data_IF_977354933595
#
_entry.id   IF_977354933595
#
_cell.length_a   1.000
_cell.length_b   1.000
_cell.length_c   1.000
_cell.angle_alpha   90.00
_cell.angle_beta   90.00
_cell.angle_gamma   90.00
#
_symmetry.space_group_name_H-M   'P 1'
#
loop_
_entity.id
_entity.type
_entity.pdbx_description
1 polymer ?
#
# COMPACT_ATOMS: atom_id res chain seq x y z
N UNK A 1 60.64 31.91 -24.73
CA UNK A 1 60.36 30.40 -25.10
C UNK A 1 59.84 29.70 -24.30
N UNK A 2 58.43 29.66 -24.50
CA UNK A 2 58.15 28.97 -23.98
C UNK A 2 57.70 27.16 -23.83
N UNK A 3 57.39 26.78 -22.66
CA UNK A 3 57.48 25.21 -22.57
C UNK A 3 56.61 24.38 -23.29
N UNK A 4 57.39 23.24 -23.41
CA UNK A 4 56.95 21.89 -24.17
C UNK A 4 56.17 20.94 -23.39
N UNK A 5 54.97 19.73 -23.89
CA UNK A 5 54.69 18.79 -23.77
C UNK A 5 53.31 18.88 -22.99
N UNK A 6 51.59 18.67 -23.60
CA UNK A 6 50.86 18.06 -23.11
C UNK A 6 50.55 16.65 -23.39
N UNK A 7 49.33 16.45 -22.68
CA UNK A 7 48.19 15.45 -22.96
C UNK A 7 48.93 14.20 -23.57
N UNK A 8 48.95 13.42 -22.17
CA UNK A 8 48.58 11.83 -22.25
C UNK A 8 47.15 11.75 -21.29
N UNK A 9 46.28 11.00 -22.03
CA UNK A 9 45.77 9.70 -22.28
C UNK A 9 44.42 9.11 -22.08
N UNK A 10 43.06 9.54 -22.93
CA UNK A 10 42.61 8.48 -22.85
C UNK A 10 41.17 8.71 -24.15
N UNK A 11 41.58 7.39 -25.20
CA UNK A 11 40.84 7.32 -25.91
C UNK A 11 40.23 5.90 -25.69
N UNK A 12 39.33 5.58 -26.42
CA UNK A 12 38.50 4.66 -26.66
C UNK A 12 37.24 5.25 -25.45
N UNK A 13 35.90 5.33 -25.96
CA UNK A 13 34.68 4.33 -26.09
C UNK A 13 34.09 5.65 -26.93
N UNK A 14 34.43 5.93 -28.24
CA UNK A 14 33.63 6.71 -29.48
C UNK A 14 33.79 6.13 -30.31
N UNK A 15 32.63 5.37 -30.55
CA UNK A 15 32.28 4.80 -32.37
C UNK A 15 31.53 3.62 -32.11
N UNK A 16 30.22 3.60 -30.89
CA UNK A 16 28.53 3.35 -31.18
C UNK A 16 27.61 4.06 -31.13
N UNK A 17 27.82 5.07 -31.90
CA UNK A 17 26.64 5.74 -32.47
C UNK A 17 26.08 4.83 -33.77
N UNK A 18 25.13 4.10 -33.38
CA UNK A 18 23.76 4.24 -34.03
C UNK A 18 22.32 4.82 -33.77
N UNK A 19 22.29 6.06 -34.47
CA UNK A 19 20.89 6.87 -33.88
C UNK A 19 19.71 6.33 -34.11
N UNK A 20 19.04 6.31 -33.35
CA UNK A 20 17.79 6.08 -33.89
C UNK A 20 16.48 6.67 -33.19
N UNK A 21 16.19 8.06 -33.29
CA UNK A 21 15.06 9.27 -32.74
C UNK A 21 14.97 8.78 -31.23
N UNK A 22 14.29 10.34 -31.11
CA UNK A 22 13.66 10.45 -29.71
C UNK A 22 12.24 10.08 -29.92
N UNK A 23 12.11 8.72 -28.68
CA UNK A 23 10.63 8.02 -28.51
C UNK A 23 10.29 9.46 -27.62
N UNK A 24 10.04 10.69 -28.30
CA UNK A 24 9.29 11.57 -27.58
C UNK A 24 7.79 10.72 -27.27
N UNK A 25 6.83 10.81 -26.13
CA UNK A 25 5.70 10.60 -25.82
C UNK A 25 5.25 9.42 -26.21
N UNK A 26 5.41 8.25 -25.89
CA UNK A 26 4.73 7.60 -25.14
C UNK A 26 4.28 7.43 -23.49
N UNK A 27 4.02 8.61 -23.30
CA UNK A 27 3.34 8.82 -21.30
C UNK A 27 2.62 7.50 -21.04
N UNK A 28 2.65 6.55 -20.42
CA UNK A 28 1.75 5.38 -19.93
C UNK A 28 0.64 6.73 -19.04
N UNK A 29 0.17 7.70 -19.57
CA UNK A 29 -0.89 8.50 -18.82
C UNK A 29 -2.29 7.77 -19.50
N UNK A 30 -2.22 6.65 -19.84
CA UNK A 30 -3.48 5.89 -20.12
C UNK A 30 -3.96 5.11 -19.06
N UNK A 31 -3.02 4.05 -18.31
CA UNK A 31 -2.91 3.16 -17.49
C UNK A 31 -3.90 3.96 -16.22
N UNK A 32 -3.20 4.77 -15.62
CA UNK A 32 -3.71 5.93 -14.58
C UNK A 32 -4.95 5.89 -14.65
N UNK A 33 -5.15 6.60 -16.14
CA UNK A 33 -6.63 6.93 -16.48
C UNK A 33 -7.71 5.63 -16.66
N UNK A 34 -7.33 4.88 -16.74
CA UNK A 34 -8.48 3.71 -17.04
C UNK A 34 -8.71 3.29 -15.53
N UNK A 35 -8.10 3.21 -14.55
CA UNK A 35 -8.45 3.42 -13.28
C UNK A 35 -9.32 4.41 -12.86
N UNK A 36 -8.66 5.61 -13.16
CA UNK A 36 -9.52 7.04 -12.67
C UNK A 36 -10.70 6.88 -13.97
N UNK A 37 -11.05 6.07 -14.69
CA UNK A 37 -12.29 6.10 -15.28
C UNK A 37 -13.10 4.97 -14.70
N UNK A 38 -12.41 4.09 -14.37
CA UNK A 38 -13.49 2.94 -13.69
C UNK A 38 -13.85 3.66 -12.36
N UNK A 39 -12.84 3.76 -11.70
CA UNK A 39 -13.42 4.71 -10.30
C UNK A 39 -14.24 5.74 -10.58
N UNK A 40 -14.21 6.57 -11.81
CA UNK A 40 -14.93 7.89 -12.04
C UNK A 40 -16.39 7.12 -12.36
N UNK A 41 -16.56 6.00 -13.20
CA UNK A 41 -17.70 5.14 -13.30
C UNK A 41 -18.03 4.34 -12.36
N UNK A 42 -17.69 4.01 -11.13
CA UNK A 42 -18.26 3.79 -9.93
C UNK A 42 -18.50 4.73 -9.26
N UNK A 43 -17.55 5.71 -8.98
CA UNK A 43 -18.39 7.37 -8.72
C UNK A 43 -19.68 7.62 -8.89
N UNK A 44 -19.76 7.55 -10.29
CA UNK A 44 -20.83 7.86 -10.94
C UNK A 44 -21.97 7.29 -11.09
N UNK A 45 -21.85 5.61 -10.73
CA UNK A 45 -23.00 4.69 -10.45
C UNK A 45 -22.85 4.81 -8.83
N UNK A 46 -22.14 5.64 -7.94
CA UNK A 46 -22.38 5.76 -6.41
C UNK A 46 -22.38 7.21 -6.69
N UNK A 47 -22.53 8.24 -7.45
CA UNK A 47 -23.16 9.55 -7.43
C UNK A 47 -25.11 9.35 -7.33
N UNK A 48 -25.46 8.65 -8.61
CA UNK A 48 -26.58 7.97 -7.78
C UNK A 48 -27.22 7.41 -6.70
N UNK A 49 -26.43 6.40 -5.88
CA UNK A 49 -26.53 6.06 -5.09
C UNK A 49 -25.98 7.01 -3.57
N UNK A 50 -25.12 8.45 -3.58
CA UNK A 50 -24.63 9.14 -3.01
C UNK A 50 -25.47 9.67 -1.81
N UNK A 51 -26.31 10.09 -3.02
CA UNK A 51 -27.80 10.99 -2.54
C UNK A 51 -28.33 10.11 -1.60
N UNK A 52 -28.39 8.72 -1.63
CA UNK A 52 -29.01 8.17 -0.54
C UNK A 52 -28.06 7.53 0.50
N UNK A 53 -26.53 6.92 0.40
CA UNK A 53 -25.25 7.15 1.34
C UNK A 53 -24.97 8.13 2.29
N UNK A 54 -25.65 9.64 2.18
CA UNK A 54 -25.00 10.33 2.82
C UNK A 54 -25.91 10.53 3.99
N UNK A 55 -26.39 9.37 4.41
CA UNK A 55 -27.03 9.26 5.15
C UNK A 55 -26.40 7.67 6.01
N UNK A 56 -26.04 6.95 5.63
CA UNK A 56 -25.50 6.02 5.98
C UNK A 56 -23.92 6.11 6.90
N UNK A 57 -24.40 5.88 8.40
CA UNK A 57 -23.21 5.86 9.17
C UNK A 57 -22.01 5.78 8.65
N UNK A 58 -20.44 6.44 8.72
CA UNK A 58 -19.53 5.84 8.74
C UNK A 58 -19.40 4.06 8.51
N UNK A 59 -19.00 3.88 8.08
CA UNK A 59 -18.65 2.63 7.55
C UNK A 59 -17.29 2.14 8.08
N UNK A 60 -17.55 1.19 9.00
CA UNK A 60 -15.91 0.41 9.71
C UNK A 60 -15.24 0.48 8.72
N UNK A 61 -13.97 0.86 8.88
CA UNK A 61 -12.85 0.76 7.63
C UNK A 61 -12.44 0.03 7.08
N UNK A 62 -12.63 -1.40 8.21
CA UNK A 62 -12.49 -2.93 7.41
C UNK A 62 -13.64 -3.57 6.29
N UNK A 63 -14.58 -2.98 7.02
CA UNK A 63 -15.91 -2.82 5.40
C UNK A 63 -16.02 -2.45 4.71
N UNK A 64 -15.27 -0.94 4.27
CA UNK A 64 -14.98 -0.07 3.39
C UNK A 64 -13.91 -1.02 2.48
N UNK A 65 -13.00 -1.14 3.06
CA UNK A 65 -11.66 -2.12 2.43
C UNK A 65 -11.78 -3.17 1.92
N UNK A 66 -12.64 -4.01 2.24
CA UNK A 66 -13.32 -5.16 1.75
C UNK A 66 -14.37 -5.35 0.48
N UNK A 67 -14.74 -4.10 0.78
CA UNK A 67 -16.10 -3.57 -0.15
C UNK A 67 -15.33 -3.02 -2.09
N UNK A 68 -13.89 -2.34 -1.69
CA UNK A 68 -12.88 -1.81 -2.16
C UNK A 68 -12.23 -2.48 -2.89
N UNK A 69 -11.39 -3.41 -2.28
CA UNK A 69 -10.85 -4.62 -2.90
C UNK A 69 -11.84 -5.58 -3.42
N UNK A 70 -12.94 -5.77 -3.32
CA UNK A 70 -14.04 -6.76 -3.80
C UNK A 70 -14.19 -6.43 -5.46
N UNK A 71 -15.02 -5.10 -5.32
CA UNK A 71 -15.08 -4.26 -6.44
C UNK A 71 -14.16 -4.26 -7.52
N UNK A 72 -12.70 -3.85 -7.35
CA UNK A 72 -11.57 -3.91 -7.83
C UNK A 72 -11.30 -4.89 -8.49
N UNK A 73 -11.45 -6.73 -7.88
CA UNK A 73 -11.14 -7.57 -8.10
C UNK A 73 -12.33 -8.40 -9.21
N UNK A 74 -13.36 -8.10 -8.86
CA UNK A 74 -14.49 -8.11 -9.64
C UNK A 74 -14.66 -7.76 -11.01
N UNK A 75 -13.85 -6.65 -11.60
CA UNK A 75 -13.05 -6.08 -12.97
C UNK A 75 -12.34 -6.92 -13.50
N UNK A 76 -11.42 -7.78 -12.75
CA UNK A 76 -10.92 -9.06 -13.76
C UNK A 76 -11.83 -10.61 -14.14
N UNK A 77 -12.61 -10.24 -13.48
CA UNK A 77 -13.50 -11.93 -13.83
C UNK A 77 -13.80 -12.29 -15.48
N UNK A 78 -13.89 -11.03 -16.03
CA UNK A 78 -13.93 -11.39 -17.53
C UNK A 78 -12.93 -11.52 -18.26
N UNK A 79 -11.34 -11.60 -17.87
CA UNK A 79 -9.88 -11.62 -17.81
C UNK A 79 -9.56 -12.68 -17.52
N UNK A 80 -9.96 -13.17 -16.34
CA UNK A 80 -8.85 -14.26 -15.29
C UNK A 80 -8.68 -15.59 -15.80
N UNK A 81 -8.90 -16.02 -17.09
CA UNK A 81 -8.43 -16.58 -17.82
C UNK A 81 -6.87 -16.44 -18.60
N UNK A 82 -6.55 -15.36 -18.55
CA UNK A 82 -5.25 -14.53 -19.11
C UNK A 82 -4.51 -13.40 -17.80
N UNK A 83 -5.50 -13.50 -17.09
CA UNK A 83 -4.78 -12.55 -15.98
C UNK A 83 -3.30 -13.14 -15.28
N UNK A 84 -3.17 -14.56 -15.02
CA UNK A 84 -1.56 -15.28 -14.93
C UNK A 84 -0.49 -14.71 -15.96
N UNK A 85 -1.11 -14.71 -16.99
CA UNK A 85 -0.04 -13.95 -17.94
C UNK A 85 0.21 -12.42 -17.72
N UNK A 86 -0.75 -11.79 -17.97
CA UNK A 86 -0.36 -10.34 -17.69
C UNK A 86 0.02 -9.92 -16.22
N UNK A 87 -0.34 -10.90 -14.97
CA UNK A 87 0.47 -10.90 -13.86
C UNK A 87 2.37 -10.92 -14.41
N UNK A 88 2.67 -12.07 -14.79
CA UNK A 88 4.21 -12.60 -15.70
C UNK A 88 4.34 -11.39 -16.12
N UNK A 89 3.26 -10.58 -16.71
CA UNK A 89 3.90 -9.12 -17.96
C UNK A 89 4.38 -8.25 -16.81
N UNK A 90 3.63 -8.12 -15.59
CA UNK A 90 3.55 -7.24 -15.00
C UNK A 90 5.02 -7.16 -13.90
N UNK A 91 5.31 -8.27 -13.81
CA UNK A 91 6.80 -8.65 -13.11
C UNK A 91 8.12 -8.41 -13.69
N UNK A 92 8.21 -8.66 -15.38
CA UNK A 92 9.43 -8.05 -16.17
C UNK A 92 10.11 -6.82 -15.15
N UNK A 93 11.50 -6.88 -15.46
CA UNK A 93 12.05 -5.51 -14.61
C UNK A 93 11.68 -4.43 -14.79
N UNK A 94 11.57 -4.38 -16.03
CA UNK A 94 11.48 -3.01 -17.24
C UNK A 94 10.07 -2.35 -16.44
N UNK A 95 9.12 -3.24 -16.30
CA UNK A 95 7.59 -2.91 -16.18
C UNK A 95 7.29 -2.99 -14.39
N UNK A 96 8.32 -3.00 -13.87
CA UNK A 96 8.49 -2.98 -12.40
C UNK A 96 8.21 -2.07 -11.69
N UNK A 97 8.80 -1.00 -12.28
CA UNK A 97 8.44 0.39 -11.26
C UNK A 97 6.86 1.20 -11.94
N UNK A 98 6.86 0.79 -12.90
CA UNK A 98 5.37 0.94 -13.56
C UNK A 98 4.43 0.55 -13.01
N UNK A 99 4.17 -0.78 -12.90
CA UNK A 99 3.16 -1.57 -12.40
C UNK A 99 3.23 -1.66 -10.56
N UNK A 100 4.33 -1.10 -9.93
CA UNK A 100 4.35 -0.80 -8.70
C UNK A 100 4.04 0.28 -8.61
N UNK A 101 3.84 1.54 -8.65
CA UNK A 101 3.77 3.19 -9.34
C UNK A 101 2.05 2.72 -9.31
N UNK A 102 1.39 1.74 -9.83
CA UNK A 102 0.00 1.52 -10.33
C UNK A 102 -0.68 1.02 -8.77
N UNK A 103 0.36 -0.16 -8.56
CA UNK A 103 -0.63 -0.56 -7.22
C UNK A 103 -0.17 0.27 -6.12
N UNK A 104 0.53 1.44 -5.89
CA UNK A 104 0.95 2.00 -4.90
C UNK A 104 -0.30 3.08 -4.83
N UNK A 105 -0.81 3.89 -5.83
CA UNK A 105 -1.57 4.51 -6.37
C UNK A 105 -3.24 4.23 -5.96
N UNK A 106 -3.55 2.96 -6.20
CA UNK A 106 -4.56 2.29 -6.22
C UNK A 106 -4.72 1.94 -4.39
N UNK A 107 -3.85 1.33 -3.85
CA UNK A 107 -3.95 1.26 -2.60
C UNK A 107 -4.12 2.63 -1.54
N UNK A 108 -3.08 3.71 -2.52
CA UNK A 108 -3.38 4.94 -1.55
C UNK A 108 -5.07 5.59 -1.66
N UNK A 109 -5.85 5.26 -3.27
CA UNK A 109 -6.99 5.51 -3.66
C UNK A 109 -8.29 4.83 -2.01
N UNK A 110 -7.56 3.99 -2.15
CA UNK A 110 -8.46 2.92 -1.19
C UNK A 110 -8.47 3.72 0.00
N UNK A 111 -7.40 3.69 0.61
CA UNK A 111 -7.13 4.44 1.86
C UNK A 111 -7.69 6.10 2.24
N UNK A 112 -7.31 6.84 1.08
CA UNK A 112 -8.13 8.20 0.77
C UNK A 112 -9.71 8.01 1.34
N UNK A 113 -10.02 7.29 0.48
CA UNK A 113 -11.65 7.12 0.34
C UNK A 113 -11.92 6.37 1.99
N UNK A 114 -11.17 5.74 2.48
CA UNK A 114 -10.98 4.72 3.74
C UNK A 114 -11.61 5.78 4.97
N UNK A 115 -11.04 6.97 4.82
CA UNK A 115 -11.00 8.26 5.79
C UNK A 115 -9.83 8.02 6.19
N UNK A 116 -8.79 7.23 6.07
CA UNK A 116 -7.25 7.23 7.22
C UNK A 116 -6.63 8.50 7.46
N UNK A 117 -6.73 9.01 8.61
CA UNK A 117 -6.19 10.29 8.91
C UNK A 117 -4.37 9.67 9.46
N UNK A 118 -4.27 8.83 9.32
CA UNK A 118 -3.19 8.15 9.98
C UNK A 118 -1.74 8.88 9.08
N UNK A 119 -0.79 9.33 9.97
CA UNK A 119 0.29 10.06 9.99
C UNK A 119 1.71 8.98 10.50
N UNK A 120 2.99 9.48 10.01
CA UNK A 120 3.72 8.96 9.92
C UNK A 120 4.23 7.43 9.98
N UNK A 121 4.89 6.42 10.46
CA UNK A 121 5.51 5.26 10.22
C UNK A 121 3.81 3.91 10.25
N UNK A 122 3.07 4.29 11.04
CA UNK A 122 1.58 3.47 10.42
C UNK A 122 1.20 3.86 9.10
N UNK A 123 1.39 5.08 8.17
CA UNK A 123 1.28 5.18 6.94
C UNK A 123 1.63 4.26 6.22
N UNK A 124 3.05 3.98 5.88
CA UNK A 124 3.99 3.05 5.66
C UNK A 124 3.42 1.47 5.87
N UNK A 125 3.29 1.17 6.78
CA UNK A 125 2.72 -0.02 7.56
C UNK A 125 1.34 -0.40 6.65
N UNK A 126 0.60 0.51 6.57
CA UNK A 126 -1.15 0.18 5.99
C UNK A 126 -1.12 0.26 4.82
N UNK A 127 -0.13 0.85 3.93
CA UNK A 127 -0.08 0.48 2.56
C UNK A 127 0.18 -0.50 2.01
N UNK A 128 1.99 -1.26 2.96
CA UNK A 128 2.46 -2.47 2.67
C UNK A 128 1.48 -3.31 2.75
N UNK A 129 1.16 -3.57 4.01
CA UNK A 129 -0.73 -4.54 4.43
C UNK A 129 -1.23 -4.11 3.13
N UNK A 130 -1.93 -3.58 3.21
CA UNK A 130 -3.14 -3.46 1.92
C UNK A 130 -2.88 -3.47 0.84
N UNK A 131 -1.35 -3.57 0.14
CA UNK A 131 -0.63 -3.96 -0.87
C UNK A 131 -0.37 -5.56 -0.68
N UNK A 132 0.02 -5.96 0.31
CA UNK A 132 0.11 -7.23 0.40
C UNK A 132 -1.65 -8.44 0.29
N UNK A 133 -2.55 -7.69 0.76
CA UNK A 133 -3.47 -8.38 0.99
C UNK A 133 -4.30 -8.31 -0.41
N UNK A 134 -4.39 -7.34 -1.05
CA UNK A 134 -4.50 -7.21 -2.32
C UNK A 134 -3.92 -8.41 -3.59
N UNK A 135 -2.48 -7.85 -3.55
CA UNK A 135 -2.09 -9.24 -4.70
C UNK A 135 -2.09 -10.55 -3.87
N UNK A 136 -2.30 -10.88 -2.51
CA UNK A 136 -2.18 -12.07 -1.99
C UNK A 136 -3.57 -12.91 -2.42
N UNK A 137 -4.76 -11.92 -2.37
CA UNK A 137 -6.11 -12.01 -2.98
C UNK A 137 -6.02 -11.82 -4.17
N UNK A 138 -5.39 -11.21 -5.42
CA UNK A 138 -5.58 -11.40 -6.77
C UNK A 138 -5.24 -13.00 -6.98
N UNK A 139 -3.91 -13.53 -6.54
CA UNK A 139 -3.43 -14.85 -6.70
C UNK A 139 -4.32 -15.71 -6.03
N UNK A 140 -4.83 -15.88 -5.43
CA UNK A 140 -6.32 -16.46 -4.60
C UNK A 140 -7.17 -16.63 -5.11
N UNK A 141 -7.96 -15.49 -6.54
CA UNK A 141 -8.42 -15.42 -6.89
C UNK A 141 -8.32 -16.67 -8.77
N UNK A 142 -6.97 -16.42 -8.91
CA UNK A 142 -6.51 -17.21 -10.04
C UNK A 142 -6.82 -18.51 -9.89
N UNK A 143 -6.87 -18.95 -8.84
CA UNK A 143 -6.65 -20.34 -8.71
C UNK A 143 -8.01 -20.96 -7.83
N UNK A 144 -9.39 -19.62 -7.90
CA UNK A 144 -10.34 -20.33 -7.14
C UNK A 144 -11.50 -20.25 -8.54
N UNK A 145 -12.21 -21.44 -8.02
CA UNK A 145 -13.20 -22.26 -9.19
C UNK A 145 -14.53 -22.47 -8.43
N UNK A 146 -14.79 -21.93 -7.20
CA UNK A 146 -16.07 -21.59 -6.27
C UNK A 146 -17.16 -21.00 -6.84
N UNK A 147 -18.38 -21.20 -6.44
CA UNK A 147 -19.48 -20.32 -7.19
C UNK A 147 -18.85 -18.57 -6.92
N UNK A 148 -19.23 -17.68 -7.78
CA UNK A 148 -19.10 -16.26 -7.62
C UNK A 148 -18.00 -15.67 -7.10
N UNK A 149 -16.76 -17.19 -6.50
CA UNK A 149 -15.25 -17.00 -6.37
C UNK A 149 -15.71 -16.74 -4.37
N UNK A 150 -16.27 -17.23 -3.88
CA UNK A 150 -16.75 -17.53 -2.45
C UNK A 150 -15.58 -17.48 -1.54
N UNK A 151 -14.89 -18.08 -2.08
CA UNK A 151 -13.72 -19.11 -1.43
C UNK A 151 -12.76 -17.47 -1.12
N UNK A 152 -12.31 -16.51 -2.42
CA UNK A 152 -11.69 -15.61 -2.57
C UNK A 152 -12.08 -14.44 -1.25
N UNK A 153 -13.66 -14.20 -1.39
CA UNK A 153 -13.78 -13.49 -0.66
C UNK A 153 -13.77 -13.52 0.96
N UNK A 154 -14.42 -14.95 0.99
CA UNK A 154 -13.82 -15.66 2.68
C UNK A 154 -12.36 -15.12 2.52
N UNK A 155 -11.16 -15.62 1.93
CA UNK A 155 -9.92 -15.20 1.97
C UNK A 155 -9.73 -13.34 2.16
N UNK A 156 -9.96 -12.66 1.69
CA UNK A 156 -10.06 -11.59 1.63
C UNK A 156 -10.60 -10.79 3.31
N UNK A 157 -11.76 -11.87 3.50
CA UNK A 157 -12.47 -11.25 4.71
C UNK A 157 -11.69 -11.14 5.93
N UNK A 158 -10.52 -12.36 5.77
CA UNK A 158 -9.87 -13.06 7.15
C UNK A 158 -8.41 -12.29 6.83
N UNK A 159 -7.88 -11.67 5.37
CA UNK A 159 -6.94 -11.01 5.52
C UNK A 159 -6.96 -9.54 6.18
N UNK A 160 -8.15 -9.09 5.78
CA UNK A 160 -8.64 -7.76 6.47
C UNK A 160 -8.51 -7.80 8.01
N UNK A 161 -9.45 -8.52 8.67
CA UNK A 161 -9.77 -9.28 9.87
C UNK A 161 -8.07 -9.31 10.81
N UNK A 162 -7.34 -10.05 9.99
CA UNK A 162 -5.70 -10.13 10.69
C UNK A 162 -4.99 -8.50 10.55
N UNK A 163 -5.42 -8.16 9.86
CA UNK A 163 -4.71 -6.68 9.78
C UNK A 163 -5.20 -5.84 10.80
N UNK A 164 -6.53 -5.66 10.74
CA UNK A 164 -7.02 -4.66 12.06
C UNK A 164 -6.66 -5.36 13.44
N UNK A 165 -6.66 -6.71 13.56
CA UNK A 165 -6.04 -7.37 14.81
C UNK A 165 -4.89 -7.35 14.68
N UNK A 166 -3.68 -7.14 14.07
CA UNK A 166 -2.49 -6.91 14.58
C UNK A 166 -2.52 -5.18 14.83
N UNK A 167 -3.01 -4.26 14.20
CA UNK A 167 -2.93 -3.04 14.92
C UNK A 167 -3.77 -2.53 16.43
N UNK A 168 -4.17 -3.66 16.54
CA UNK A 168 -4.74 -3.62 18.02
C UNK A 168 -4.12 -3.82 18.87
N UNK A 169 -3.70 -5.05 18.72
CA UNK A 169 -2.38 -6.09 19.34
C UNK A 169 -1.23 -5.41 19.93
N UNK A 170 -0.56 -4.81 18.48
CA UNK A 170 0.87 -3.91 18.76
C UNK A 170 0.57 -2.21 19.91
N UNK A 171 -0.85 -2.21 19.12
CA UNK A 171 -1.08 -0.74 20.58
C UNK A 171 -1.18 -1.27 22.26
N UNK A 172 -2.24 -2.30 21.82
CA UNK A 172 -1.94 -3.06 23.80
C UNK A 172 -0.54 -3.49 24.26
N UNK A 173 0.14 -3.76 23.53
CA UNK A 173 1.53 -3.96 23.77
C UNK A 173 2.11 -2.67 24.05
N UNK A 174 2.46 -1.85 23.87
CA UNK A 174 2.69 -0.69 23.89
C UNK A 174 2.52 -0.40 24.96
N UNK A 175 1.29 0.35 25.13
CA UNK A 175 0.68 0.76 26.50
C UNK A 175 0.69 0.16 27.22
N UNK A 176 0.52 -1.47 27.29
CA UNK A 176 1.02 -2.02 28.74
C UNK A 176 2.35 -2.05 29.31
N UNK A 177 3.33 -1.76 28.29
CA UNK A 177 4.94 -1.81 28.24
C UNK A 177 4.84 -0.22 29.17
N UNK A 178 4.17 0.58 28.64
CA UNK A 178 4.49 2.24 29.07
C UNK A 178 3.91 2.23 30.79
N UNK A 179 2.51 1.41 30.84
CA UNK A 179 1.86 1.38 32.17
C UNK A 179 2.76 0.53 33.05
N UNK A 180 3.60 -0.23 33.04
CA UNK A 180 4.32 -0.95 34.00
C UNK A 180 5.84 -0.15 34.26
N UNK A 181 6.46 0.33 33.28
CA UNK A 181 7.52 1.23 33.68
C UNK A 181 6.92 2.43 34.71
N UNK A 182 6.19 2.84 34.37
CA UNK A 182 5.33 3.81 34.65
C UNK A 182 5.29 3.14 36.44
N UNK A 183 4.41 2.22 36.62
CA UNK A 183 3.99 1.40 37.82
C UNK A 183 5.39 1.07 38.59
N UNK A 184 6.38 0.58 37.80
CA UNK A 184 7.78 0.29 38.73
C UNK A 184 8.56 1.72 39.05
N UNK A 185 8.35 2.78 38.56
CA UNK A 185 8.92 4.16 38.58
C UNK A 185 8.04 4.48 39.82
N UNK A 186 6.81 4.70 39.88
CA UNK A 186 6.16 5.39 41.02
C UNK A 186 6.31 4.46 42.41
N UNK A 187 6.41 2.86 42.18
CA UNK A 187 6.97 2.02 43.17
C UNK A 187 8.01 2.67 43.76
N UNK A 188 9.27 2.76 42.86
CA UNK A 188 10.46 2.79 43.29
C UNK A 188 11.15 4.75 44.08
N UNK A 189 10.01 5.29 43.02
CA UNK A 189 10.10 6.81 44.12
C UNK A 189 9.34 6.37 45.78
N UNK A 190 8.28 5.72 45.66
CA UNK A 190 7.96 5.45 47.00
C UNK A 190 8.97 4.82 47.85
N UNK A 191 9.62 4.02 47.01
CA UNK A 191 10.56 2.99 48.26
C UNK A 191 11.87 3.80 48.62
N UNK A 192 11.89 5.10 47.12
CA UNK A 192 12.79 5.79 47.75
C UNK A 192 12.52 7.21 48.98
N UNK A 193 11.29 7.20 49.22
CA UNK A 193 10.92 8.02 49.96
C UNK A 193 10.28 7.59 51.12
N UNK A 194 10.14 6.19 51.26
CA UNK A 194 10.21 5.50 52.76
C UNK A 194 11.43 5.25 53.24
N UNK A 195 12.53 4.83 52.68
CA UNK A 195 13.77 4.27 52.79
C UNK A 195 14.66 5.67 53.13
N UNK A 196 14.39 6.86 53.40
CA UNK A 196 14.89 7.79 53.89
C UNK A 196 15.75 8.32 53.14
N UNK A 197 16.39 8.15 52.01
CA UNK A 197 17.64 8.33 51.39
C UNK A 197 17.49 9.83 50.73
N UNK A 198 16.22 10.43 51.09
CA UNK A 198 15.84 11.85 50.30
C UNK A 198 16.09 13.21 50.96
N UNK A 199 16.74 12.91 52.48
CA UNK A 199 16.97 13.98 53.24
C UNK A 199 18.88 13.65 53.14
N UNK A 200 18.80 15.21 52.35
CA UNK A 200 20.24 15.35 53.01
C UNK A 200 19.92 17.23 52.97
N UNK A 201 20.51 17.73 53.59
CA UNK A 201 21.24 19.14 53.89
C UNK A 201 22.02 19.27 53.34
#
# INVERSE_FOLDING_TARGET
MAAVSSAFGRAGWRLLQLRCLPVSRCQPALAPRAFHASALQLRASDEQKLVQLSQAEKRKTDQFLRDAVETRLRMLIPYIEHWPRALSILMLPHNIPASLSLLTSMVDEMWHYAGDQSTDFNWYTRRAVLAAIYNTTELVMTQDSSPDFEDTWRFLENRINDAMNMGHTANQVKSTGEALVQGLMGAAVTLKNLTGLNQRR
#
